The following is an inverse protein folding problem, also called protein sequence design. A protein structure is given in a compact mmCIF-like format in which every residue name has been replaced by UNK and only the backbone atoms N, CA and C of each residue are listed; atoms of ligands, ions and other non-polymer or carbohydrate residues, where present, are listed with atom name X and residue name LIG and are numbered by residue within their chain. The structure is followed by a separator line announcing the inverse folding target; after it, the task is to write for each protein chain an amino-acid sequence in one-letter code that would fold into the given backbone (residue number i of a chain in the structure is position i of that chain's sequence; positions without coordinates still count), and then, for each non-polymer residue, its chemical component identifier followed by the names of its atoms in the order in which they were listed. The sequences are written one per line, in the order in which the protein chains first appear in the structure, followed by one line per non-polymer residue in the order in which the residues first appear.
data_IF_188265328158
#
_entry.id   IF_188265328158
#
_cell.length_a   1.000
_cell.length_b   1.000
_cell.length_c   1.000
_cell.angle_alpha   90.00
_cell.angle_beta   90.00
_cell.angle_gamma   90.00
#
_symmetry.space_group_name_H-M   'P 1'
#
loop_
_entity.id
_entity.type
_entity.pdbx_description
1 polymer ?
#
# COMPACT_ATOMS: atom_id res chain seq x y z
N UNK A 1 -18.94 -19.70 14.03
CA UNK A 1 -19.15 -18.59 14.61
C UNK A 1 -17.56 -17.83 13.54
N UNK A 2 -18.34 -16.74 12.42
CA UNK A 2 -17.46 -16.09 11.71
C UNK A 2 -17.13 -14.82 12.34
N UNK A 3 -15.42 -15.07 12.43
CA UNK A 3 -15.18 -13.24 12.87
C UNK A 3 -15.08 -12.22 11.89
N UNK A 4 -15.92 -11.71 11.86
CA UNK A 4 -15.96 -10.86 11.48
C UNK A 4 -14.90 -9.88 11.49
N UNK A 5 -13.85 -10.15 11.06
CA UNK A 5 -12.70 -9.31 10.55
C UNK A 5 -13.02 -7.79 10.41
N UNK A 6 -13.80 -6.45 11.49
CA UNK A 6 -14.20 -5.38 10.84
C UNK A 6 -12.58 -5.13 10.38
N UNK A 7 -11.90 -5.08 9.46
CA UNK A 7 -10.70 -4.16 8.83
C UNK A 7 -11.50 -2.66 8.32
N UNK A 8 -11.40 -1.72 8.84
CA UNK A 8 -11.59 -0.47 8.26
C UNK A 8 -12.34 -0.18 7.14
N UNK A 9 -13.04 0.65 6.43
CA UNK A 9 -12.65 1.00 4.52
C UNK A 9 -11.53 1.61 4.62
N UNK A 10 -10.52 0.90 3.86
CA UNK A 10 -9.11 1.33 3.46
C UNK A 10 -9.32 3.03 3.02
N UNK A 11 -8.73 3.84 3.84
CA UNK A 11 -8.49 4.57 4.07
C UNK A 11 -8.90 6.03 2.97
N UNK A 12 -8.53 5.71 2.16
CA UNK A 12 -8.53 6.59 0.53
C UNK A 12 -10.09 6.38 -0.01
N UNK A 13 -10.63 7.71 -0.19
CA UNK A 13 -11.40 7.18 -0.87
C UNK A 13 -11.60 6.58 -2.68
N UNK A 14 -12.39 5.80 -2.87
CA UNK A 14 -12.53 4.80 -3.90
C UNK A 14 -11.53 5.27 -5.31
N UNK A 15 -12.11 6.71 -5.49
CA UNK A 15 -11.34 7.46 -6.53
C UNK A 15 -9.93 7.63 -6.56
N UNK A 16 -9.76 7.81 -5.26
CA UNK A 16 -8.29 7.90 -4.82
C UNK A 16 -6.83 6.68 -5.32
N UNK A 17 -8.18 5.74 -4.67
CA UNK A 17 -7.29 4.24 -4.88
C UNK A 17 -7.16 3.85 -6.66
N UNK A 18 -8.20 4.05 -7.53
CA UNK A 18 -8.33 4.13 -8.66
C UNK A 18 -7.14 5.18 -9.48
N UNK A 19 -7.13 6.19 -8.82
CA UNK A 19 -5.97 7.14 -9.39
C UNK A 19 -4.79 6.39 -9.36
N UNK A 20 -4.41 5.88 -8.50
CA UNK A 20 -3.45 5.40 -7.95
C UNK A 20 -2.78 4.48 -8.71
N UNK A 21 -3.99 3.43 -8.78
CA UNK A 21 -3.79 2.10 -9.55
C UNK A 21 -3.58 2.34 -10.98
N UNK A 22 -4.16 3.10 -11.69
CA UNK A 22 -3.87 3.96 -13.00
C UNK A 22 -2.10 4.76 -13.34
N UNK A 23 -2.00 5.14 -12.22
CA UNK A 23 -0.97 5.36 -12.14
C UNK A 23 0.17 4.68 -12.26
N UNK A 24 -0.16 3.35 -11.44
CA UNK A 24 0.97 2.30 -11.29
C UNK A 24 1.32 1.67 -12.56
N UNK A 25 -0.36 1.39 -12.98
CA UNK A 25 -0.53 0.38 -14.01
C UNK A 25 0.40 1.18 -15.43
N UNK A 26 0.08 2.52 -15.70
CA UNK A 26 1.02 2.87 -16.68
C UNK A 26 2.58 2.91 -16.20
N UNK A 27 2.99 3.45 -15.05
CA UNK A 27 4.72 3.14 -14.89
C UNK A 27 4.92 1.91 -14.36
N UNK A 28 4.33 0.48 -14.81
CA UNK A 28 4.53 -0.85 -14.61
C UNK A 28 4.75 -1.22 -13.16
N UNK A 29 4.53 -0.82 -12.61
CA UNK A 29 4.09 -0.67 -10.95
C UNK A 29 3.31 -1.23 -9.98
N UNK A 30 3.75 -2.33 -9.31
CA UNK A 30 2.40 -2.77 -8.37
C UNK A 30 1.99 -1.80 -7.47
N UNK A 31 0.82 -2.33 -7.24
CA UNK A 31 0.20 -1.74 -6.23
C UNK A 31 0.35 -2.71 -4.72
N UNK A 32 0.74 -2.29 -3.59
CA UNK A 32 0.56 -2.64 -2.22
C UNK A 32 -0.58 -2.17 -1.83
N UNK A 33 -1.92 -2.71 -1.58
CA UNK A 33 -2.49 -2.20 -0.09
C UNK A 33 -1.78 -2.47 1.13
N UNK A 34 -1.88 -1.68 1.46
CA UNK A 34 -1.57 -1.45 3.44
C UNK A 34 -2.95 -1.59 4.03
N UNK A 35 -2.80 -3.07 5.12
CA UNK A 35 -3.72 -3.39 5.49
C UNK A 35 -3.84 -2.28 7.56
N UNK A 36 -2.85 -1.49 7.34
CA UNK A 36 -2.65 -0.73 8.90
C UNK A 36 -3.09 0.93 8.50
N UNK A 37 -2.90 1.44 10.07
CA UNK A 37 -3.51 3.00 10.17
C UNK A 37 -2.70 4.07 9.46
N UNK A 38 -2.98 4.97 8.44
CA UNK A 38 -2.20 5.85 8.01
C UNK A 38 -1.10 6.67 9.14
N UNK A 39 -1.17 6.33 10.17
CA UNK A 39 -0.22 7.16 11.50
C UNK A 39 0.73 6.25 11.28
N UNK A 40 0.50 4.98 11.45
CA UNK A 40 2.02 3.73 11.39
C UNK A 40 2.62 3.61 10.37
N UNK A 41 2.13 3.86 8.88
CA UNK A 41 2.59 4.31 7.53
C UNK A 41 3.03 5.47 7.43
N UNK A 42 2.90 6.31 8.34
CA UNK A 42 3.70 7.81 9.03
C UNK A 42 4.71 7.29 9.32
N UNK A 43 4.59 7.02 10.45
CA UNK A 43 5.59 6.86 11.27
C UNK A 43 6.62 5.44 11.11
N UNK A 44 6.11 4.49 10.37
CA UNK A 44 7.31 3.88 9.06
C UNK A 44 8.33 4.09 8.39
N UNK A 45 7.73 5.63 7.82
CA UNK A 45 8.73 6.65 7.11
C UNK A 45 9.69 7.45 8.07
N UNK A 46 9.11 7.27 8.96
CA UNK A 46 9.95 8.44 9.88
C UNK A 46 9.25 9.62 9.80
N UNK A 47 8.09 9.78 9.49
CA UNK A 47 6.77 11.09 9.26
C UNK A 47 5.84 11.23 9.93
N UNK A 48 6.39 12.24 11.01
CA UNK A 48 4.60 12.85 12.35
C UNK A 48 4.03 13.61 11.52
N UNK A 49 3.65 13.35 10.43
CA UNK A 49 2.54 13.61 9.75
C UNK A 49 1.76 12.22 9.15
N UNK A 50 0.13 12.71 9.36
CA UNK A 50 -0.50 11.34 8.69
C UNK A 50 -0.62 11.07 7.12
N UNK A 51 -0.10 9.72 6.84
CA UNK A 51 0.34 9.61 5.32
C UNK A 51 -0.66 8.74 4.57
N UNK A 52 -1.43 9.48 3.91
CA UNK A 52 -2.45 8.79 3.19
C UNK A 52 -2.07 7.45 1.63
N UNK A 53 -1.02 7.83 1.17
CA UNK A 53 -0.29 7.36 -0.11
C UNK A 53 0.44 7.28 0.41
N UNK A 54 1.95 6.61 -0.25
CA UNK A 54 3.64 6.69 -0.48
C UNK A 54 3.21 6.02 -1.98
N UNK A 55 4.48 6.89 -2.56
CA UNK A 55 4.77 6.21 -4.07
C UNK A 55 6.75 6.16 -3.40
N UNK A 56 6.90 4.98 -3.89
CA UNK A 56 8.59 4.56 -3.66
C UNK A 56 9.35 4.79 -5.02
N UNK A 57 9.67 5.58 -5.33
CA UNK A 57 10.67 6.81 -6.46
C UNK A 57 12.00 5.31 -6.94
N UNK A 58 12.78 5.21 -5.76
CA UNK A 58 13.78 4.11 -5.43
C UNK A 58 13.52 3.24 -4.90
N UNK A 59 13.66 2.01 -5.32
CA UNK A 59 13.79 0.68 -4.08
C UNK A 59 14.52 0.80 -3.59
N UNK A 60 16.40 0.94 -3.70
CA UNK A 60 17.26 1.00 -3.21
C UNK A 60 17.69 -0.41 -2.51
N UNK A 61 17.97 -1.09 -1.78
CA UNK A 61 18.42 -2.35 -1.52
C UNK A 61 17.25 -2.91 -0.21
N UNK A 62 15.86 -1.92 -0.68
CA UNK A 62 14.41 -2.56 -0.08
C UNK A 62 13.82 -3.42 -0.58
N UNK A 63 13.83 -4.61 -0.07
CA UNK A 63 13.23 -6.11 -0.50
C UNK A 63 11.53 -5.83 -0.76
N UNK A 64 11.15 -4.45 -1.13
CA UNK A 64 10.24 -3.86 -1.65
C UNK A 64 9.18 -4.86 -3.03
N UNK A 65 10.08 -4.99 -3.89
CA UNK A 65 9.95 -5.60 -5.06
C UNK A 65 9.85 -7.04 -5.07
N UNK A 66 10.72 -7.86 -4.40
CA UNK A 66 10.78 -8.93 -4.00
C UNK A 66 8.75 -9.35 -3.23
N UNK A 67 8.51 -9.14 -2.24
CA UNK A 67 7.63 -8.74 -1.75
C UNK A 67 6.21 -8.62 -2.30
N UNK A 68 6.68 -7.64 -3.20
CA UNK A 68 5.43 -7.45 -4.66
C UNK A 68 4.92 -8.60 -5.29
N UNK A 69 5.87 -9.42 -5.97
CA UNK A 69 5.75 -10.65 -6.43
C UNK A 69 5.74 -11.82 -5.50
N UNK A 70 5.99 -11.68 -4.72
CA UNK A 70 5.50 -12.75 -4.04
C UNK A 70 4.43 -13.11 -3.36
N UNK A 71 3.54 -11.70 -3.60
CA UNK A 71 2.21 -11.68 -2.98
C UNK A 71 1.05 -12.17 -4.62
N UNK A 72 1.90 -12.23 -5.69
CA UNK A 72 0.86 -12.40 -6.53
C UNK A 72 1.47 -14.15 -7.35
N UNK A 73 1.78 -14.77 -6.39
CA UNK A 73 2.53 -15.92 -6.55
C UNK A 73 2.74 -16.48 -5.51
N UNK A 74 1.51 -17.24 -4.56
CA UNK A 74 0.90 -18.20 -4.21
C UNK A 74 -0.07 -18.49 -4.05
N UNK A 75 -0.28 -20.07 -4.60
CA UNK A 75 -1.24 -21.57 -5.15
C UNK A 75 -2.45 -21.17 -5.89
#
# INVERSE_FOLDING_TARGET
MASKTSHPPQQLPALRKSEKGYCAMLAKTGVRHYSGNTIERGAACGRYCIVLHSSRHDPGDSDVIRSMREHTGEK
#
